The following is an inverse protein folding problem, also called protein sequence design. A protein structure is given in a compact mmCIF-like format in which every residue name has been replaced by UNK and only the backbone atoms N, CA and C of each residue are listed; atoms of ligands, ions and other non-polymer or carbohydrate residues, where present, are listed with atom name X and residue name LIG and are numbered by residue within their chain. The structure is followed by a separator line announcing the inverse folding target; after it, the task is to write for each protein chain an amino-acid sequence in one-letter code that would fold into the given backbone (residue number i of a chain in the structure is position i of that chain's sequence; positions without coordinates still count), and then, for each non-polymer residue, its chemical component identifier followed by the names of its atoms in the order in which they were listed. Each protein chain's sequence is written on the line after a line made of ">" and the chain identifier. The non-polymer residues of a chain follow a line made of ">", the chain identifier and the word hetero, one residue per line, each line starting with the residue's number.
data_IF_587054298278
#
_entry.id   IF_587054298278
#
_cell.length_a   1.000
_cell.length_b   1.000
_cell.length_c   1.000
_cell.angle_alpha   90.00
_cell.angle_beta   90.00
_cell.angle_gamma   90.00
#
_symmetry.space_group_name_H-M   'P 1'
#
loop_
_entity.id
_entity.type
_entity.pdbx_description
1 polymer ?
#
# COMPACT_ATOMS: atom_id res chain seq x y z
N UNK A 1 3.30 -6.66 -5.23
CA UNK A 1 2.37 -6.95 -4.42
C UNK A 1 2.52 -7.82 -3.07
N UNK A 2 2.16 -7.92 -1.99
CA UNK A 2 2.36 -8.52 -0.96
C UNK A 2 0.60 -8.91 0.03
N UNK A 3 1.01 -9.24 1.02
CA UNK A 3 -0.22 -8.92 1.89
C UNK A 3 0.40 -9.58 3.41
N UNK A 4 -0.03 -8.56 4.29
CA UNK A 4 0.40 -8.38 5.73
C UNK A 4 -0.71 -7.94 6.68
N UNK A 5 -0.95 -9.05 7.75
CA UNK A 5 -1.94 -8.92 8.43
C UNK A 5 -1.12 -8.80 10.05
N UNK A 6 -1.91 -7.91 10.78
CA UNK A 6 -1.33 -7.54 12.33
C UNK A 6 -2.84 -7.75 12.64
N UNK A 7 -2.98 -7.89 14.35
CA UNK A 7 -3.73 -7.94 15.50
C UNK A 7 -3.40 -7.98 16.80
N UNK A 8 -3.08 -6.26 17.24
CA UNK A 8 -3.00 -6.16 17.96
C UNK A 8 -4.02 -5.04 19.10
N UNK A 9 -3.98 -5.11 20.08
CA UNK A 9 -4.56 -4.30 21.50
C UNK A 9 -3.60 -2.46 21.58
N UNK A 10 -2.68 -2.55 21.03
CA UNK A 10 -2.36 -1.70 20.77
C UNK A 10 -2.08 -0.71 19.29
N UNK A 11 -3.21 -1.27 18.60
CA UNK A 11 -3.94 -0.58 17.53
C UNK A 11 -5.11 -0.42 18.04
N UNK A 12 -5.29 0.55 17.48
CA UNK A 12 -7.02 1.37 16.73
C UNK A 12 -7.21 1.79 15.28
N UNK A 13 -7.93 0.75 14.57
CA UNK A 13 -8.76 -0.43 15.34
C UNK A 13 -7.19 -1.82 14.97
N UNK A 14 -7.93 -2.37 16.22
CA UNK A 14 -6.94 -3.43 16.73
C UNK A 14 -6.38 -4.29 15.44
N UNK A 15 -7.03 -4.55 14.64
CA UNK A 15 -6.44 -5.13 13.54
C UNK A 15 -6.48 -4.20 12.17
N UNK A 16 -5.24 -4.86 11.55
CA UNK A 16 -4.73 -3.61 10.59
C UNK A 16 -4.33 -5.17 9.60
N UNK A 17 -4.38 -4.29 7.94
CA UNK A 17 -3.91 -5.06 7.04
C UNK A 17 -3.61 -4.06 5.98
N UNK A 18 -2.46 -4.89 5.09
CA UNK A 18 -2.12 -4.19 3.56
C UNK A 18 -1.71 -4.84 2.73
N UNK A 19 -1.61 -4.83 1.20
CA UNK A 19 -1.81 -5.44 0.27
C UNK A 19 -0.45 -5.39 -0.66
N UNK A 20 0.27 -4.80 -0.20
CA UNK A 20 1.87 -4.35 -0.34
C UNK A 20 2.85 -4.58 0.34
N UNK A 21 4.25 -4.75 -0.23
CA UNK A 21 5.19 -4.82 0.08
C UNK A 21 5.78 -3.12 0.85
N UNK A 22 6.45 -3.54 1.91
CA UNK A 22 7.05 -2.32 2.27
C UNK A 22 8.32 -1.57 0.77
N UNK A 23 8.87 -2.12 0.22
CA UNK A 23 9.50 -1.68 -0.65
C UNK A 23 8.48 -1.17 -2.05
N UNK A 24 7.88 -0.81 -2.27
CA UNK A 24 6.75 -0.74 -3.79
C UNK A 24 7.21 0.54 -4.26
N UNK A 25 7.88 1.43 -3.52
CA UNK A 25 8.36 2.80 -4.49
C UNK A 25 9.85 2.28 -5.25
N UNK A 26 10.55 2.15 -4.20
CA UNK A 26 12.06 1.77 -4.18
C UNK A 26 12.10 0.84 -5.63
N UNK A 27 10.98 -0.43 -4.97
CA UNK A 27 11.39 -1.24 -6.52
C UNK A 27 10.56 -0.88 -8.11
N UNK A 28 9.93 0.08 -8.00
CA UNK A 28 9.25 0.50 -8.77
C UNK A 28 10.44 1.61 -9.59
N UNK A 29 11.12 2.08 -8.60
CA UNK A 29 11.95 3.56 -9.19
C UNK A 29 12.97 2.62 -9.48
N UNK A 30 13.52 1.63 -9.23
CA UNK A 30 14.97 0.41 -9.37
C UNK A 30 14.67 0.08 -10.67
N UNK A 31 13.52 -0.26 -11.05
CA UNK A 31 12.67 -1.10 -12.20
C UNK A 31 13.21 -0.42 -13.14
N UNK A 32 12.36 0.57 -13.25
CA UNK A 32 12.30 1.89 -14.57
C UNK A 32 13.64 2.08 -14.72
N UNK A 33 15.30 2.09 -14.15
CA UNK A 33 16.50 2.51 -14.22
C UNK A 33 16.62 3.81 -13.24
N UNK A 34 15.85 4.14 -12.37
CA UNK A 34 16.19 5.54 -11.43
C UNK A 34 17.28 4.97 -10.48
N UNK A 35 18.22 6.00 -9.98
CA UNK A 35 18.80 6.23 -8.95
C UNK A 35 18.14 6.59 -7.72
N UNK A 36 17.74 5.43 -6.86
CA UNK A 36 17.02 6.20 -5.91
C UNK A 36 17.47 5.79 -3.86
N UNK A 37 17.79 6.89 -3.45
CA UNK A 37 18.64 6.67 -2.09
C UNK A 37 17.05 7.87 -1.40
N UNK A 38 16.79 6.64 -0.24
CA UNK A 38 16.07 7.02 0.84
C UNK A 38 16.72 7.22 1.48
N UNK A 39 16.27 8.25 1.92
CA UNK A 39 17.44 9.32 3.01
C UNK A 39 16.12 9.59 4.73
N UNK A 40 16.69 9.23 5.63
CA UNK A 40 15.69 9.76 7.05
C UNK A 40 16.97 10.36 8.34
N UNK A 41 16.06 11.03 8.94
CA UNK A 41 17.34 11.88 9.96
C UNK A 41 15.87 12.26 10.51
N UNK A 42 16.34 12.90 12.08
CA UNK A 42 15.53 13.33 13.18
C UNK A 42 16.00 15.15 13.18
N UNK A 43 17.02 15.51 12.64
CA UNK A 43 17.30 17.16 12.72
C UNK A 43 16.17 17.40 11.21
N UNK A 44 15.41 18.00 11.80
CA UNK A 44 13.90 18.99 10.77
C UNK A 44 15.13 19.92 10.13
N UNK A 45 15.69 21.11 10.64
CA UNK A 45 16.82 21.59 9.16
C UNK A 45 17.62 20.90 7.85
N UNK A 46 17.89 19.53 8.74
CA UNK A 46 18.73 18.80 7.27
C UNK A 46 17.74 18.24 6.76
N UNK A 47 16.40 17.84 7.16
CA UNK A 47 15.49 17.10 6.11
C UNK A 47 15.23 18.01 5.74
N UNK A 48 14.57 19.30 6.27
CA UNK A 48 14.15 20.42 4.74
C UNK A 48 15.32 20.67 3.98
N UNK A 49 16.53 21.28 4.07
CA UNK A 49 17.34 21.49 3.60
C UNK A 49 17.42 20.15 1.99
N UNK A 50 17.11 19.20 2.63
CA UNK A 50 17.58 17.63 1.29
C UNK A 50 15.25 17.92 0.17
N UNK A 51 15.16 18.90 0.72
CA UNK A 51 13.83 19.36 0.24
C UNK A 51 13.76 19.84 -0.83
N UNK A 52 15.15 21.62 -0.31
CA UNK A 52 14.84 22.32 -0.71
C UNK A 52 15.98 22.31 -2.00
N UNK A 53 16.70 21.73 -1.40
CA UNK A 53 17.73 21.59 -2.31
C UNK A 53 17.10 20.47 -3.71
N UNK A 54 16.66 19.65 -3.85
CA UNK A 54 15.74 19.00 -5.24
C UNK A 54 15.49 20.00 -5.78
N UNK A 55 14.49 21.05 -4.89
CA UNK A 55 13.28 22.00 -5.14
C UNK A 55 14.09 22.76 -6.09
N UNK A 56 14.94 23.36 -5.85
CA UNK A 56 16.00 24.82 -5.96
C UNK A 56 16.63 23.95 -7.62
N UNK A 57 16.77 22.97 -7.73
CA UNK A 57 17.29 22.04 -8.72
C UNK A 57 15.67 21.27 -9.81
N UNK A 58 14.64 21.85 -9.33
CA UNK A 58 13.47 21.95 -10.15
C UNK A 58 13.35 20.15 -10.78
N UNK A 59 13.14 19.62 -9.27
CA UNK A 59 12.93 18.61 -9.43
C UNK A 59 12.05 18.30 -7.79
N UNK A 60 10.33 17.75 -7.93
CA UNK A 60 9.86 17.62 -6.77
C UNK A 60 10.24 16.40 -6.01
N UNK A 61 10.05 16.70 -5.10
CA UNK A 61 10.52 15.89 -3.79
C UNK A 61 9.35 14.88 -3.19
N UNK A 62 9.31 13.08 -3.18
CA UNK A 62 8.53 12.21 -2.19
C UNK A 62 8.77 12.50 -0.75
N UNK A 63 8.01 12.47 0.19
CA UNK A 63 8.40 12.60 1.46
C UNK A 63 7.25 11.14 1.93
N UNK A 64 7.83 11.24 3.66
CA UNK A 64 6.77 10.89 4.57
C UNK A 64 6.05 11.75 5.25
N UNK A 65 4.88 11.47 5.14
CA UNK A 65 4.50 12.59 5.60
C UNK A 65 3.32 11.66 7.38
N UNK A 66 2.61 12.34 8.40
CA UNK A 66 2.01 11.82 9.38
C UNK A 66 0.52 12.52 8.47
N UNK A 67 -0.60 11.86 7.99
CA UNK A 67 -1.71 12.23 7.44
C UNK A 67 -2.55 13.06 8.21
N UNK A 68 -2.35 12.91 9.76
CA UNK A 68 -3.14 13.84 10.22
C UNK A 68 -2.94 14.89 10.92
N UNK A 69 -1.43 15.43 10.03
CA UNK A 69 -0.84 16.49 10.72
C UNK A 69 -0.96 17.58 9.15
N UNK A 70 -1.59 16.96 8.09
CA UNK A 70 -1.76 17.37 7.13
C UNK A 70 -3.41 18.24 6.93
N UNK A 71 -3.36 19.94 7.17
CA UNK A 71 -4.59 20.52 7.18
C UNK A 71 -5.64 20.09 6.50
N UNK A 72 -5.48 19.87 5.02
CA UNK A 72 -6.21 19.65 3.98
C UNK A 72 -6.82 18.13 3.83
N UNK A 73 -6.44 17.34 4.50
CA UNK A 73 -7.10 15.97 4.93
C UNK A 73 -7.77 16.40 6.36
N UNK A 74 -9.16 15.49 6.28
CA UNK A 74 -10.00 16.08 7.53
C UNK A 74 -10.07 14.18 8.24
N UNK A 75 -9.00 14.06 8.55
CA UNK A 75 -8.70 12.90 8.81
C UNK A 75 -8.35 12.73 9.90
N UNK A 76 -8.64 11.47 11.31
CA UNK A 76 -8.83 11.25 12.77
C UNK A 76 -7.37 10.53 13.14
N UNK A 77 -7.05 9.27 12.12
CA UNK A 77 -6.34 8.03 11.89
C UNK A 77 -5.08 9.08 12.07
N UNK A 78 -3.91 8.62 12.86
CA UNK A 78 -2.63 8.76 12.43
C UNK A 78 -2.12 7.70 11.46
N UNK A 79 -1.30 8.05 10.65
CA UNK A 79 -0.65 6.92 9.70
C UNK A 79 0.39 7.82 9.28
N UNK A 80 1.32 7.73 9.76
CA UNK A 80 3.06 8.37 9.83
C UNK A 80 3.69 7.62 8.35
N UNK A 81 3.12 6.83 7.30
CA UNK A 81 3.56 6.44 6.29
C UNK A 81 2.48 6.92 4.90
N UNK A 82 2.14 8.28 4.99
CA UNK A 82 1.58 8.85 3.89
C UNK A 82 2.38 9.12 2.83
N UNK A 83 2.62 8.42 1.82
CA UNK A 83 3.65 9.82 1.05
C UNK A 83 3.13 10.82 0.09
N UNK A 84 3.80 12.26 0.78
CA UNK A 84 3.15 13.14 -0.36
C UNK A 84 4.53 13.67 -1.10
N UNK A 85 4.03 14.25 -2.22
CA UNK A 85 4.89 15.12 -3.07
C UNK A 85 5.21 16.36 -2.97
N UNK A 86 6.07 17.61 -2.89
CA UNK A 86 6.71 18.80 -2.42
C UNK A 86 7.04 18.99 -3.61
N UNK A 87 6.00 20.25 -4.39
CA UNK A 87 6.42 20.68 -5.69
C UNK A 87 7.08 21.86 -5.42
N UNK A 88 7.07 22.19 -4.07
CA UNK A 88 7.81 24.16 -3.99
C UNK A 88 7.55 24.33 -2.87
N UNK A 89 8.03 25.84 -2.57
CA UNK A 89 8.19 26.36 -1.00
C UNK A 89 7.98 28.20 -1.50
N UNK A 90 7.41 29.20 -0.54
CA UNK A 90 7.63 30.03 -0.49
C UNK A 90 8.27 30.65 1.34
N UNK A 91 9.02 30.84 1.81
CA UNK A 91 9.91 31.57 2.81
C UNK A 91 9.13 32.91 3.35
N UNK A 92 9.03 33.44 2.50
CA UNK A 92 8.53 34.36 2.83
C UNK A 92 6.65 34.40 3.60
N UNK A 93 6.44 33.39 2.95
CA UNK A 93 4.55 32.84 3.66
C UNK A 93 5.06 31.81 4.36
N UNK A 94 5.79 31.16 4.55
CA UNK A 94 5.95 29.96 5.70
C UNK A 94 5.41 28.71 5.26
N UNK A 95 5.53 29.14 3.89
CA UNK A 95 4.23 27.33 3.06
C UNK A 95 4.71 26.91 1.97
N UNK A 96 4.57 25.61 2.00
CA UNK A 96 5.27 24.42 1.19
C UNK A 96 4.03 24.15 -0.13
N UNK A 97 4.00 23.81 -1.37
CA UNK A 97 3.35 23.03 -2.21
C UNK A 97 3.43 21.72 -2.34
N UNK A 98 2.01 21.05 -1.80
CA UNK A 98 1.68 19.60 -1.74
C UNK A 98 0.86 18.75 -2.80
N UNK A 99 1.40 18.14 -3.54
CA UNK A 99 0.43 17.26 -4.39
C UNK A 99 0.24 15.96 -3.78
N UNK A 100 -0.93 15.78 -3.38
CA UNK A 100 -1.47 14.24 -2.90
C UNK A 100 -2.04 13.53 -3.30
N UNK A 101 -2.23 12.55 -3.33
CA UNK A 101 -3.40 11.17 -4.23
C UNK A 101 -4.65 11.70 -3.70
N UNK A 102 -5.17 12.28 -2.78
CA UNK A 102 -6.12 12.10 -2.10
C UNK A 102 -6.84 13.66 -3.11
N UNK A 103 -5.97 14.34 -3.15
CA UNK A 103 -6.28 15.50 -3.80
C UNK A 103 -6.12 16.04 -5.36
N UNK A 104 -7.02 16.35 -6.43
CA UNK A 104 -6.79 16.84 -7.98
C UNK A 104 -5.86 18.39 -8.25
N UNK A 105 -6.11 18.50 -6.84
CA UNK A 105 -5.30 20.00 -6.78
C UNK A 105 -3.85 20.14 -5.67
N UNK A 106 -3.31 21.32 -6.17
CA UNK A 106 -2.68 21.09 -5.56
C UNK A 106 -2.44 22.17 -4.12
N UNK A 107 -2.06 21.81 -3.02
CA UNK A 107 -2.24 21.68 -1.57
C UNK A 107 -1.15 22.65 -1.05
N UNK A 108 -1.63 23.27 -0.15
CA UNK A 108 -0.91 24.74 0.86
C UNK A 108 -0.88 23.86 1.95
N UNK A 109 0.72 23.83 2.47
CA UNK A 109 0.57 23.36 4.09
C UNK A 109 1.42 24.19 4.24
N UNK A 110 1.08 24.96 5.50
CA UNK A 110 2.06 25.68 6.52
C UNK A 110 3.52 25.14 6.80
N UNK A 111 4.67 25.67 7.15
CA UNK A 111 5.93 24.79 7.36
C UNK A 111 5.82 24.32 8.56
N UNK A 112 4.88 24.63 10.06
CA UNK A 112 4.85 24.16 10.99
C UNK A 112 4.44 22.52 11.22
N UNK A 113 3.31 22.86 10.18
CA UNK A 113 2.33 21.11 9.72
C UNK A 113 2.70 20.31 8.95
N UNK A 114 4.20 20.85 7.88
CA UNK A 114 4.68 19.92 7.58
C UNK A 114 5.67 19.45 8.71
N UNK A 115 6.21 20.18 8.74
CA UNK A 115 7.41 19.78 10.32
C UNK A 115 6.87 18.75 10.85
N UNK A 116 5.54 19.02 11.70
CA UNK A 116 4.98 17.79 12.68
C UNK A 116 4.64 16.73 11.71
N UNK A 117 4.18 16.69 10.55
CA UNK A 117 3.64 15.69 9.20
C UNK A 117 5.03 14.77 9.79
N UNK A 118 6.23 15.63 9.29
CA UNK A 118 7.45 14.93 9.05
C UNK A 118 8.58 14.44 10.20
N UNK A 119 7.98 14.74 11.63
CA UNK A 119 8.65 14.50 12.59
C UNK A 119 8.21 13.53 13.45
N UNK A 120 6.52 13.44 13.04
CA UNK A 120 5.68 11.90 13.62
C UNK A 120 6.47 10.77 13.88
N UNK A 121 5.95 10.73 15.28
CA UNK A 121 6.44 9.00 15.70
C UNK A 121 5.46 8.19 15.73
N UNK A 122 4.13 8.17 14.95
CA UNK A 122 3.27 7.04 14.75
C UNK A 122 3.25 6.46 14.18
N UNK A 123 1.97 5.82 14.10
CA UNK A 123 2.09 4.23 13.44
C UNK A 123 1.95 4.26 12.02
N UNK A 124 2.70 3.34 11.13
CA UNK A 124 2.96 2.22 11.51
C UNK A 124 4.81 2.50 11.52
N UNK A 125 5.35 3.65 11.44
CA UNK A 125 6.63 4.07 11.74
C UNK A 125 7.16 5.32 11.58
N UNK A 126 7.97 5.79 12.83
CA UNK A 126 8.44 6.37 12.47
C UNK A 126 8.77 7.77 11.27
N UNK A 127 8.50 8.91 10.88
CA UNK A 127 8.61 9.37 10.12
C UNK A 127 9.97 9.88 9.19
N UNK A 128 10.99 10.26 10.21
CA UNK A 128 12.40 11.04 10.56
C UNK A 128 12.27 11.83 9.49
N UNK A 129 11.81 12.73 8.92
CA UNK A 129 11.78 13.41 8.26
C UNK A 129 12.31 12.94 6.42
N UNK A 130 12.07 11.45 6.60
CA UNK A 130 11.53 10.45 5.33
C UNK A 130 12.02 11.04 3.84
N UNK A 131 13.17 11.31 3.09
CA UNK A 131 12.60 11.88 1.94
C UNK A 131 13.76 10.62 0.73
N UNK A 132 12.91 10.95 -0.45
CA UNK A 132 13.18 9.99 -1.51
C UNK A 132 14.02 11.08 -2.48
N UNK A 133 15.17 11.08 -3.01
CA UNK A 133 15.98 11.28 -3.49
C UNK A 133 16.11 10.69 -4.89
N UNK A 134 15.70 11.21 -6.09
CA UNK A 134 15.66 10.76 -7.06
C UNK A 134 16.07 10.87 -8.67
N UNK A 135 17.22 10.28 -8.80
CA UNK A 135 18.13 10.87 -10.06
C UNK A 135 17.32 9.87 -11.18
N UNK A 136 16.18 10.52 -11.93
CA UNK A 136 15.44 10.13 -12.92
C UNK A 136 16.40 9.55 -14.09
N UNK A 137 15.90 8.43 -14.76
CA UNK A 137 16.57 7.91 -15.76
C UNK A 137 16.37 8.82 -17.38
N UNK A 138 17.07 8.83 -18.17
CA UNK A 138 16.67 9.95 -19.37
C UNK A 138 15.58 9.08 -19.68
N UNK A 139 16.38 7.33 -19.99
CA UNK A 139 15.46 6.42 -20.70
C UNK A 139 14.79 5.77 -20.06
N UNK A 140 13.61 4.60 -19.80
CA UNK A 140 13.06 3.86 -19.20
C UNK A 140 13.46 1.95 -20.23
N UNK A 141 13.56 1.29 -19.29
CA UNK A 141 13.74 0.08 -19.73
C UNK A 141 12.87 -0.66 -20.87
N UNK A 142 12.75 -1.28 -21.62
CA UNK A 142 11.81 -1.70 -22.34
C UNK A 142 10.81 -2.73 -20.93
N UNK A 143 9.35 -2.80 -21.63
CA UNK A 143 8.59 -3.37 -20.68
C UNK A 143 8.72 -4.54 -20.55
N UNK A 144 9.24 -5.33 -20.96
CA UNK A 144 9.26 -7.42 -20.78
C UNK A 144 10.15 -7.52 -20.14
N UNK A 145 11.07 -6.47 -20.23
CA UNK A 145 12.67 -6.85 -19.22
C UNK A 145 12.06 -5.79 -17.57
N UNK A 146 11.44 -4.98 -17.40
CA UNK A 146 10.64 -4.84 -16.13
C UNK A 146 9.06 -5.54 -15.64
N UNK A 147 8.94 -6.50 -16.80
CA UNK A 147 7.17 -6.84 -15.97
C UNK A 147 7.79 -8.13 -15.81
N UNK A 148 8.25 -9.62 -16.32
CA UNK A 148 8.79 -10.36 -15.81
C UNK A 148 9.16 -11.09 -14.57
N UNK A 149 10.49 -10.08 -14.41
CA UNK A 149 10.42 -10.04 -12.87
C UNK A 149 9.51 -9.18 -11.89
N UNK A 150 9.57 -7.89 -12.06
CA UNK A 150 7.82 -7.53 -11.33
C UNK A 150 6.65 -9.08 -10.88
N UNK A 151 6.51 -8.96 -11.83
CA UNK A 151 5.54 -10.73 -11.96
C UNK A 151 6.01 -11.28 -11.18
N UNK A 152 6.56 -11.85 -11.26
CA UNK A 152 8.22 -13.10 -10.68
C UNK A 152 8.15 -12.67 -9.14
N UNK A 153 8.58 -11.42 -8.89
CA UNK A 153 8.83 -10.92 -7.49
C UNK A 153 7.29 -10.58 -7.04
N UNK A 154 6.54 -10.47 -7.22
CA UNK A 154 5.10 -10.55 -6.61
C UNK A 154 4.42 -11.81 -5.95
N UNK A 155 4.52 -12.89 -6.72
CA UNK A 155 4.16 -14.42 -6.46
C UNK A 155 5.54 -14.78 -5.39
N UNK A 156 6.85 -14.36 -5.27
CA UNK A 156 7.64 -14.83 -4.57
C UNK A 156 7.40 -14.16 -3.22
N UNK A 157 7.20 -12.86 -3.26
CA UNK A 157 6.56 -12.42 -1.93
C UNK A 157 5.77 -13.07 -1.14
N UNK A 158 4.50 -13.01 -2.10
CA UNK A 158 2.71 -13.78 -1.79
C UNK A 158 3.56 -15.03 -1.19
N UNK A 159 3.85 -15.89 -1.79
CA UNK A 159 4.56 -17.47 -1.51
C UNK A 159 5.45 -17.61 0.05
N UNK A 160 5.95 -16.33 -0.01
CA UNK A 160 6.96 -15.91 1.24
C UNK A 160 8.68 -16.95 0.83
N UNK A 161 8.30 -17.09 -0.20
CA UNK A 161 9.67 -17.51 -0.78
C UNK A 161 10.93 -16.43 -0.90
N UNK A 162 10.66 -15.13 -0.32
CA UNK A 162 11.58 -13.86 -0.45
C UNK A 162 10.98 -13.38 0.79
N UNK A 163 11.75 -13.10 1.60
CA UNK A 163 10.78 -11.76 2.87
C UNK A 163 11.57 -10.80 2.22
N UNK A 164 10.23 -9.36 2.28
CA UNK A 164 10.49 -7.96 2.63
C UNK A 164 11.11 -7.85 3.79
N UNK A 165 11.59 -6.40 3.62
CA UNK A 165 11.49 -5.97 5.31
C UNK A 165 9.81 -6.09 5.63
N UNK A 166 9.68 -5.61 7.31
CA UNK A 166 8.48 -5.51 7.72
C UNK A 166 7.61 -4.33 7.26
N UNK A 167 6.11 -4.61 6.96
CA UNK A 167 5.48 -3.35 6.14
C UNK A 167 4.95 -2.54 7.66
N UNK A 168 4.65 -3.27 8.73
CA UNK A 168 3.80 -2.71 9.66
C UNK A 168 5.17 -3.44 11.22
N UNK A 169 4.82 -2.23 12.16
CA UNK A 169 5.61 -2.66 13.45
C UNK A 169 5.04 -2.52 14.41
N UNK A 170 4.90 -3.63 15.23
CA UNK A 170 4.02 -3.46 16.27
C UNK A 170 5.18 -4.57 17.40
N UNK A 171 5.44 -3.95 18.52
CA UNK A 171 5.44 -4.69 19.68
C UNK A 171 4.77 -5.90 20.39
N UNK A 172 5.13 -7.18 19.92
CA UNK A 172 4.57 -8.15 20.57
C UNK A 172 3.19 -8.25 20.00
N UNK A 173 2.67 -8.42 18.94
CA UNK A 173 1.26 -8.60 18.05
C UNK A 173 0.70 -9.80 18.68
N UNK A 174 -0.77 -9.99 18.98
CA UNK A 174 -1.26 -11.14 19.46
C UNK A 174 -1.58 -11.67 18.03
N UNK A 175 -1.19 -11.52 16.96
CA UNK A 175 -1.36 -11.84 15.44
C UNK A 175 -0.38 -11.27 14.52
N UNK A 176 0.54 -11.76 13.76
CA UNK A 176 1.66 -11.51 12.78
C UNK A 176 1.53 -12.33 11.75
N UNK A 177 1.35 -12.16 10.56
CA UNK A 177 1.20 -12.95 9.05
C UNK A 177 1.58 -12.44 7.94
N UNK A 178 2.11 -13.13 7.05
CA UNK A 178 2.27 -12.24 5.49
C UNK A 178 1.62 -13.50 4.43
N UNK A 179 2.00 -12.84 3.20
CA UNK A 179 2.00 -13.61 2.39
C UNK A 179 0.57 -14.43 2.31
N UNK A 180 0.24 -15.54 1.55
CA UNK A 180 -0.75 -16.64 1.35
C UNK A 180 -1.04 -17.28 2.34
N UNK A 181 0.04 -17.29 3.40
CA UNK A 181 0.04 -18.24 4.36
C UNK A 181 -0.90 -17.32 6.04
N UNK A 182 -0.70 -15.77 5.48
CA UNK A 182 -1.08 -14.87 6.20
C UNK A 182 -2.98 -14.18 5.73
N UNK A 183 -2.88 -14.60 4.51
CA UNK A 183 -4.46 -14.21 4.04
C UNK A 183 -4.96 -15.35 5.09
N UNK A 184 -4.89 -16.72 4.96
CA UNK A 184 -5.59 -17.23 5.24
C UNK A 184 -5.31 -17.56 7.03
N UNK A 185 -4.96 -17.09 7.58
CA UNK A 185 -4.71 -16.73 9.44
C UNK A 185 -5.80 -15.36 9.28
N UNK A 186 -5.78 -14.36 8.46
CA UNK A 186 -6.70 -13.77 8.65
C UNK A 186 -8.06 -13.57 8.55
N UNK A 187 -8.48 -14.96 7.66
CA UNK A 187 -9.76 -15.46 7.24
C UNK A 187 -10.33 -16.32 8.21
N UNK A 188 -9.70 -16.96 8.74
CA UNK A 188 -9.87 -17.75 10.64
C UNK A 188 -9.67 -16.56 11.79
N UNK A 189 -9.00 -15.79 11.70
CA UNK A 189 -9.08 -14.64 12.97
C UNK A 189 -10.42 -13.90 12.49
N UNK A 190 -10.96 -13.57 11.46
CA UNK A 190 -12.13 -12.84 10.90
C UNK A 190 -13.33 -13.38 11.63
N UNK A 191 -13.45 -14.67 11.41
CA UNK A 191 -14.31 -15.58 12.05
C UNK A 191 -14.62 -15.48 13.54
N UNK A 192 -13.19 -15.39 14.19
CA UNK A 192 -13.58 -15.37 15.77
C UNK A 192 -13.88 -13.77 15.98
N UNK A 193 -13.50 -12.91 15.70
CA UNK A 193 -13.58 -11.79 15.60
C UNK A 193 -14.99 -11.52 16.85
N UNK A 194 -16.35 -11.72 16.21
CA UNK A 194 -17.54 -11.73 17.63
C UNK A 194 -17.06 -12.08 18.84
N UNK A 195 -16.31 -13.36 19.13
CA UNK A 195 -15.85 -13.39 20.23
C UNK A 195 -14.38 -13.04 20.72
N UNK A 196 -13.78 -12.48 20.36
CA UNK A 196 -12.63 -11.88 20.34
C UNK A 196 -12.66 -10.00 20.99
N UNK A 197 -14.18 -9.63 20.27
CA UNK A 197 -14.16 -8.04 20.60
C UNK A 197 -15.31 -7.60 21.05
N UNK A 198 -15.82 -6.56 22.09
CA UNK A 198 -16.66 -6.56 22.36
C UNK A 198 -17.02 -5.53 21.06
N UNK A 199 -18.30 -5.00 21.35
CA UNK A 199 -19.14 -4.28 20.05
C UNK A 199 -18.94 -3.11 19.92
N UNK A 200 -18.05 -2.34 20.43
CA UNK A 200 -17.71 -1.35 19.92
C UNK A 200 -16.14 -1.68 19.26
N UNK A 201 -15.13 -2.06 19.87
CA UNK A 201 -14.12 -2.71 19.02
C UNK A 201 -14.23 -3.10 18.20
N UNK A 202 -15.48 -4.18 17.61
CA UNK A 202 -15.92 -4.97 16.48
C UNK A 202 -16.15 -4.23 15.25
N UNK A 203 -17.22 -3.26 16.27
CA UNK A 203 -17.85 -1.90 14.85
C UNK A 203 -16.35 -1.33 14.20
N UNK A 204 -15.50 -1.21 15.50
CA UNK A 204 -14.28 0.24 14.66
C UNK A 204 -13.28 -0.87 13.80
N UNK A 205 -13.43 -2.23 14.28
CA UNK A 205 -12.06 -3.15 13.20
C UNK A 205 -12.95 -3.18 11.77
N UNK A 206 -14.11 -3.74 11.96
CA UNK A 206 -15.13 -4.13 10.56
C UNK A 206 -15.06 -2.83 9.52
N UNK A 207 -15.28 -1.29 10.56
CA UNK A 207 -15.00 -0.20 9.55
C UNK A 207 -13.93 -0.09 8.88
N UNK A 208 -12.79 -0.11 9.59
CA UNK A 208 -11.36 -0.33 9.66
C UNK A 208 -10.93 -1.28 8.37
N UNK A 209 -11.64 -2.52 8.25
CA UNK A 209 -11.62 -3.78 7.38
C UNK A 209 -12.11 -2.97 5.94
N UNK A 210 -13.22 -2.72 6.05
CA UNK A 210 -13.58 -2.06 4.51
C UNK A 210 -12.65 -0.55 4.27
N UNK A 211 -12.30 0.26 4.99
CA UNK A 211 -11.28 1.39 4.69
C UNK A 211 -10.18 0.71 4.28
N UNK A 212 -9.00 -0.29 5.06
CA UNK A 212 -8.29 -0.64 4.55
C UNK A 212 -8.00 -1.31 3.10
N UNK A 213 -9.29 -1.78 2.68
CA UNK A 213 -9.33 -2.63 1.46
C UNK A 213 -9.80 -1.67 0.19
N UNK A 214 -10.81 -0.63 0.31
CA UNK A 214 -11.11 0.28 -0.45
C UNK A 214 -10.52 1.40 -0.53
N UNK A 215 -10.48 2.73 0.44
CA UNK A 215 -10.00 4.01 0.88
C UNK A 215 -8.54 3.60 1.03
N UNK A 216 -7.86 3.16 1.41
CA UNK A 216 -6.33 4.01 2.20
C UNK A 216 -5.33 3.88 1.18
N UNK A 217 -5.42 4.78 0.03
CA UNK A 217 -4.32 4.53 -0.78
C UNK A 217 -4.54 3.58 -1.73
N UNK A 218 -5.31 2.28 -1.89
CA UNK A 218 -4.87 0.84 -2.41
C UNK A 218 -5.83 1.07 -3.72
N UNK A 219 -6.11 1.50 -4.22
CA UNK A 219 -7.10 2.00 -5.18
C UNK A 219 -8.15 1.10 -5.16
N UNK A 220 -8.39 0.44 -4.40
CA UNK A 220 -10.08 -0.75 -4.07
C UNK A 220 -8.88 -2.32 -4.13
N UNK A 221 -10.20 -3.39 -3.54
CA UNK A 221 -9.50 -4.72 -3.87
C UNK A 221 -8.33 -4.66 -3.01
N UNK A 222 -8.09 -4.48 -1.81
CA UNK A 222 -6.85 -4.44 -1.26
C UNK A 222 -5.27 -4.09 -2.40
N UNK A 223 -5.49 -3.37 -3.14
CA UNK A 223 -4.48 -3.28 -3.92
C UNK A 223 -4.73 -3.97 -5.36
N UNK A 224 -5.62 -5.28 -5.41
CA UNK A 224 -5.19 -5.72 -6.58
C UNK A 224 -6.21 -5.56 -7.56
N UNK A 225 -7.22 -4.61 -7.14
CA UNK A 225 -7.56 -3.47 -8.63
C UNK A 225 -6.51 -2.47 -9.30
N UNK A 226 -5.44 -2.32 -8.93
CA UNK A 226 -4.28 -2.21 -9.53
C UNK A 226 -3.34 -2.98 -10.31
N UNK A 227 -3.35 -3.62 -9.35
CA UNK A 227 -2.16 -5.23 -9.79
C UNK A 227 -3.53 -5.86 -11.04
N UNK A 228 -4.53 -5.66 -11.06
CA UNK A 228 -5.55 -6.46 -12.56
C UNK A 228 -4.75 -5.38 -13.50
N UNK A 229 -4.97 -4.36 -13.28
CA UNK A 229 -5.06 -3.01 -14.34
C UNK A 229 -3.42 -3.44 -15.42
N UNK A 230 -2.46 -3.05 -14.21
CA UNK A 230 -1.48 -3.57 -14.41
C UNK A 230 -0.89 -4.73 -15.17
N UNK A 231 -1.49 -6.33 -14.92
CA UNK A 231 -1.43 -7.05 -15.57
C UNK A 231 -2.09 -7.36 -17.21
N UNK A 232 -3.09 -6.66 -17.32
CA UNK A 232 -3.97 -6.17 -18.49
C UNK A 232 -2.83 -5.05 -19.33
N UNK A 233 -2.24 -4.37 -18.56
CA UNK A 233 -1.66 -3.28 -19.96
C UNK A 233 -0.50 -4.27 -20.49
N UNK A 234 0.39 -4.90 -19.63
CA UNK A 234 1.12 -5.77 -19.58
C UNK A 234 0.52 -7.01 -21.16
N UNK A 235 -0.33 -7.35 -20.74
CA UNK A 235 -1.20 -8.65 -21.34
C UNK A 235 -1.47 -7.59 -23.11
N UNK A 236 -1.82 -6.39 -23.61
CA UNK A 236 -2.16 -5.63 -24.49
C UNK A 236 -1.41 -5.36 -25.08
N UNK A 237 -0.09 -4.81 -24.66
CA UNK A 237 0.84 -4.30 -24.58
C UNK A 237 2.32 -5.21 -25.50
N UNK A 238 2.18 -6.12 -24.62
CA UNK A 238 2.78 -7.49 -25.48
C UNK A 238 2.54 -8.47 -25.56
N UNK A 239 0.95 -8.64 -26.53
CA UNK A 239 0.20 -9.27 -26.77
C UNK A 239 0.43 -10.63 -25.67
N UNK A 240 0.26 -10.82 -24.91
CA UNK A 240 0.60 -11.95 -23.69
C UNK A 240 -0.62 -12.49 -22.97
N UNK A 241 -1.10 -13.65 -23.46
CA UNK A 241 -1.93 -14.51 -23.40
C UNK A 241 -2.28 -15.19 -21.47
N UNK A 242 -0.77 -15.12 -21.16
CA UNK A 242 -0.35 -15.25 -19.28
C UNK A 242 -0.61 -14.17 -19.14
N UNK A 243 -0.31 -12.67 -18.92
CA UNK A 243 -0.52 -11.62 -18.47
C UNK A 243 -2.23 -11.22 -18.25
N UNK A 244 -2.72 -12.07 -19.82
CA UNK A 244 -4.06 -11.59 -19.59
C UNK A 244 -5.09 -12.54 -18.60
N UNK A 245 -4.43 -14.04 -18.41
CA UNK A 245 -4.96 -14.98 -17.19
C UNK A 245 -4.36 -14.25 -15.88
N UNK A 246 -3.56 -13.54 -15.94
CA UNK A 246 -2.84 -12.81 -14.38
C UNK A 246 -3.98 -12.04 -14.15
N UNK A 247 -4.01 -11.07 -15.15
CA UNK A 247 -4.88 -10.03 -14.86
C UNK A 247 -6.72 -10.55 -14.30
N UNK A 248 -7.06 -11.59 -15.04
CA UNK A 248 -8.35 -12.26 -14.41
C UNK A 248 -8.50 -12.66 -13.17
N UNK A 249 -7.39 -13.32 -12.96
CA UNK A 249 -7.26 -13.85 -11.42
C UNK A 249 -7.38 -12.79 -10.79
N UNK A 250 -6.28 -11.31 -10.83
CA UNK A 250 -6.37 -10.40 -10.02
C UNK A 250 -7.05 -9.24 -9.85
N UNK A 251 -8.78 -9.76 -10.73
CA UNK A 251 -9.61 -8.89 -11.11
C UNK A 251 -10.77 -10.33 -9.80
N UNK A 252 -10.57 -11.39 -10.28
CA UNK A 252 -11.42 -12.34 -9.21
C UNK A 252 -10.63 -12.01 -7.78
N UNK A 253 -9.61 -11.92 -7.60
CA UNK A 253 -9.55 -11.46 -6.14
C UNK A 253 -9.72 -10.28 -5.43
N UNK A 254 -9.58 -9.41 -6.51
CA UNK A 254 -10.13 -7.81 -6.34
C UNK A 254 -11.28 -7.60 -5.59
N UNK A 255 -12.46 -8.76 -6.67
CA UNK A 255 -13.87 -8.41 -6.35
C UNK A 255 -14.47 -9.21 -4.92
N UNK A 256 -13.64 -9.87 -4.88
CA UNK A 256 -13.64 -10.97 -3.75
C UNK A 256 -13.09 -10.02 -2.02
N UNK A 257 -12.48 -9.60 -2.19
CA UNK A 257 -11.90 -8.44 -1.29
C UNK A 257 -12.73 -7.82 -1.21
N UNK A 258 -13.14 -6.97 -2.39
CA UNK A 258 -14.20 -5.83 -2.10
C UNK A 258 -15.41 -5.95 -1.99
N UNK A 259 -16.30 -7.47 -2.26
CA UNK A 259 -17.60 -7.75 -1.24
C UNK A 259 -17.34 -8.31 0.11
N UNK A 260 -16.34 -8.72 0.61
CA UNK A 260 -15.57 -8.37 2.05
C UNK A 260 -15.95 -7.14 2.50
N UNK A 261 -14.86 -6.61 2.50
CA UNK A 261 -15.25 -4.97 2.85
C UNK A 261 -16.52 -4.20 2.46
N UNK A 262 -17.41 -4.66 1.13
CA UNK A 262 -18.95 -4.44 1.37
C UNK A 262 -19.41 -5.41 2.88
N UNK A 263 -19.49 -6.34 2.59
CA UNK A 263 -20.53 -6.96 4.12
C UNK A 263 -19.82 -6.21 5.75
N UNK A 264 -18.40 -5.99 5.56
CA UNK A 264 -18.22 -5.51 6.65
C UNK A 264 -18.81 -4.03 7.07
N UNK A 265 -19.01 -2.82 6.06
CA UNK A 265 -19.36 -2.08 5.85
C UNK A 265 -21.21 -2.03 6.15
N UNK A 266 -21.71 -3.07 5.79
CA UNK A 266 -22.86 -2.55 5.65
C UNK A 266 -24.00 -2.70 7.37
N UNK A 267 -24.07 -1.14 7.44
CA UNK A 267 -24.76 -0.68 8.50
C UNK A 267 -26.44 -1.13 8.41
N UNK A 268 -26.77 -1.61 7.39
CA UNK A 268 -28.05 -2.29 7.15
C UNK A 268 -28.34 -3.41 8.11
N UNK A 269 -27.10 -3.99 8.46
CA UNK A 269 -27.06 -5.96 8.84
C UNK A 269 -27.03 -5.58 10.02
N UNK A 270 -27.23 -6.23 11.33
CA UNK A 270 -26.57 -6.54 12.66
C UNK A 270 -25.56 -6.82 12.48
N UNK A 271 -24.36 -6.45 13.81
CA UNK A 271 -22.85 -6.06 13.63
C UNK A 271 -22.13 -7.59 13.20
N UNK A 272 -22.75 -8.62 14.39
CA UNK A 272 -22.51 -9.85 14.07
C UNK A 272 -22.81 -10.45 12.61
N UNK A 273 -23.65 -10.37 12.28
CA UNK A 273 -24.28 -11.16 10.49
C UNK A 273 -23.18 -10.43 9.93
N UNK A 274 -22.91 -8.95 9.83
CA UNK A 274 -21.88 -8.24 9.11
C UNK A 274 -20.50 -9.36 8.96
N UNK A 275 -20.04 -9.41 10.33
CA UNK A 275 -18.59 -10.03 10.33
C UNK A 275 -18.93 -11.28 10.08
N UNK A 276 -19.89 -12.10 10.56
CA UNK A 276 -20.28 -13.66 9.98
C UNK A 276 -20.26 -13.63 8.06
N UNK A 277 -21.05 -12.87 7.55
CA UNK A 277 -20.85 -12.74 6.12
C UNK A 277 -19.56 -12.57 5.56
N UNK A 278 -18.95 -11.60 5.91
CA UNK A 278 -17.83 -10.82 5.77
C UNK A 278 -16.89 -12.06 5.88
N UNK A 279 -16.59 -13.14 7.19
CA UNK A 279 -15.87 -14.02 7.50
C UNK A 279 -16.05 -15.09 6.18
N UNK A 280 -17.59 -15.70 5.45
CA UNK A 280 -17.71 -16.39 4.92
C UNK A 280 -16.98 -15.96 3.42
N UNK A 281 -17.18 -14.98 3.34
CA UNK A 281 -16.59 -14.50 2.15
C UNK A 281 -15.31 -14.91 1.97
N UNK A 282 -14.46 -13.77 3.33
CA UNK A 282 -13.11 -14.31 3.36
C UNK A 282 -12.83 -16.12 3.13
N UNK A 283 -13.57 -16.72 3.41
CA UNK A 283 -12.91 -17.85 3.59
C UNK A 283 -12.33 -18.53 1.73
N UNK A 284 -12.77 -17.87 1.14
CA UNK A 284 -12.31 -17.87 -0.29
C UNK A 284 -10.84 -17.32 -0.83
N UNK A 285 -11.29 -16.14 -0.58
CA UNK A 285 -9.75 -15.42 -0.53
C UNK A 285 -8.29 -16.09 -0.41
N UNK A 286 -7.91 -17.26 0.63
CA UNK A 286 -6.73 -17.73 0.35
C UNK A 286 -6.99 -18.58 -1.03
N UNK A 287 -7.93 -19.22 -1.50
CA UNK A 287 -7.66 -20.07 -2.46
C UNK A 287 -7.66 -19.17 -4.24
N UNK A 288 -8.76 -17.71 -4.04
CA UNK A 288 -8.23 -16.91 -5.08
C UNK A 288 -6.81 -16.49 -4.91
N UNK A 289 -5.78 -15.72 -3.64
CA UNK A 289 -4.53 -15.46 -4.07
C UNK A 289 -3.75 -16.55 -4.41
N UNK A 290 -3.75 -17.83 -4.26
CA UNK A 290 -2.98 -18.81 -4.67
C UNK A 290 -3.07 -18.98 -6.11
N UNK A 291 -4.51 -18.56 -6.55
CA UNK A 291 -4.38 -18.96 -8.06
C UNK A 291 -4.04 -17.00 -8.43
N UNK A 292 -4.06 -16.75 -7.96
CA UNK A 292 -3.20 -15.38 -8.61
C UNK A 292 -1.98 -15.05 -8.55
N UNK A 293 -1.14 -15.80 -7.47
CA UNK A 293 0.34 -15.84 -7.16
C UNK A 293 0.67 -17.16 -8.40
N UNK A 294 -0.24 -18.00 -8.66
CA UNK A 294 0.29 -19.02 -9.79
C UNK A 294 0.26 -18.41 -11.05
N UNK A 295 -0.87 -17.76 -11.49
CA UNK A 295 -1.35 -17.12 -12.87
C UNK A 295 0.06 -15.41 -13.18
N UNK A 296 0.87 -15.30 -11.77
CA UNK A 296 1.52 -14.34 -12.07
C UNK A 296 3.03 -15.08 -12.50
N UNK A 297 3.50 -15.92 -11.76
CA UNK A 297 4.47 -17.26 -12.10
C UNK A 297 4.84 -17.79 -13.44
N UNK A 298 3.37 -17.84 -13.84
CA UNK A 298 3.47 -18.36 -15.50
C UNK A 298 3.62 -17.23 -16.40
N UNK A 299 2.56 -16.20 -15.83
CA UNK A 299 2.78 -14.64 -17.01
C UNK A 299 4.28 -14.32 -16.56
N UNK A 300 4.48 -14.08 -16.05
CA UNK A 300 6.19 -13.80 -15.67
C UNK A 300 7.59 -14.51 -16.73
N UNK A 301 7.23 -16.02 -16.75
CA UNK A 301 7.76 -16.71 -17.11
C UNK A 301 7.49 -16.71 -18.96
N UNK A 302 6.44 -15.92 -18.97
CA UNK A 302 6.25 -16.22 -20.93
C UNK A 302 6.58 -14.66 -21.15
N UNK A 303 6.22 -13.70 -20.46
CA UNK A 303 6.76 -12.44 -20.52
C UNK A 303 8.81 -12.38 -21.01
N UNK A 304 9.17 -13.16 -19.79
CA UNK A 304 10.90 -13.12 -20.01
C UNK A 304 10.97 -13.96 -20.89
N UNK A 305 10.68 -14.61 -21.30
CA UNK A 305 11.18 -16.15 -22.82
C UNK A 305 10.40 -15.65 -23.82
N UNK A 306 10.09 -14.45 -24.08
CA UNK A 306 8.86 -14.43 -25.13
C UNK A 306 8.89 -12.52 -25.36
N UNK A 307 10.34 -11.95 -25.52
CA UNK A 307 10.10 -10.35 -26.00
C UNK A 307 9.23 -10.18 -27.14
N UNK A 308 8.73 -9.05 -26.87
CA UNK A 308 7.83 -8.60 -28.63
C UNK A 308 8.96 -8.39 -29.52
N UNK A 309 8.16 -9.08 -30.39
CA UNK A 309 8.90 -9.02 -32.16
C UNK A 309 9.16 -7.50 -32.63
#
# INVERSE_FOLDING_TARGET
>A
MDFCYLRSRQLHPQAYLVGRGSRLEEDYLTRIGAGVRVRSTDDPELGWAWVTDELDAGRPVMVWADIAELPYLRVRLNMSRHDIVITGYDDDRQLAYVVDNDRDTTQTVPYQNLRAARSSTGFPLPTRHTTYLIDWPRNVPELAAIAGPALAASAALMRGTTAGPPTLHVEDPELAASGLAGVQIFANDLRRWPELFDNDTLSAALFGLGAFIEKAGTGGGLFRVLQAQGCQHIADLLDNDAAAVAAAAARDAADLWSAVAAKAVDTATPLRDRCNAAAELASGLAEAEHRLADALDCAARSVTTHPPR
#
